data_IF_394840128971
#
_entry.id   IF_394840128971
#
_cell.length_a   1.000
_cell.length_b   1.000
_cell.length_c   1.000
_cell.angle_alpha   90.00
_cell.angle_beta   90.00
_cell.angle_gamma   90.00
#
_symmetry.space_group_name_H-M   'P 1'
#
loop_
_entity.id
_entity.type
_entity.pdbx_description
1 polymer ?
#
# COMPACT_ATOMS: atom_id res chain seq x y z
N UNK A 1 7.73 -4.48 20.02
CA UNK A 1 7.39 -3.62 18.16
C UNK A 1 6.46 -2.35 18.67
N UNK A 2 6.28 -1.64 17.76
CA UNK A 2 5.63 -0.53 17.89
C UNK A 2 5.00 0.36 16.67
N UNK A 3 5.74 -0.51 15.83
CA UNK A 3 5.87 0.24 14.16
C UNK A 3 3.84 0.40 13.90
N UNK A 4 3.60 -0.62 13.77
CA UNK A 4 1.63 -0.13 13.02
C UNK A 4 1.35 0.86 14.05
N UNK A 5 1.52 1.00 15.18
CA UNK A 5 0.81 1.76 16.21
C UNK A 5 1.82 3.37 15.89
N UNK A 6 2.64 3.66 15.76
CA UNK A 6 3.25 4.48 15.12
C UNK A 6 2.58 5.46 13.72
N UNK A 7 2.60 3.91 12.50
CA UNK A 7 2.08 4.68 11.59
C UNK A 7 0.57 4.68 11.97
N UNK A 8 -0.21 4.45 12.34
CA UNK A 8 -1.29 4.58 12.21
C UNK A 8 -1.82 6.20 12.88
N UNK A 9 -0.58 6.47 13.93
CA UNK A 9 -0.85 7.23 14.50
C UNK A 9 -0.37 9.07 13.97
N UNK A 10 0.35 8.87 12.55
CA UNK A 10 0.90 9.50 11.83
C UNK A 10 2.18 9.39 11.59
N UNK A 11 2.82 8.24 11.70
CA UNK A 11 4.24 8.34 11.16
C UNK A 11 4.62 7.83 9.79
N UNK A 12 4.45 8.67 8.78
CA UNK A 12 4.40 8.09 7.50
C UNK A 12 5.00 9.43 6.65
N UNK A 13 5.44 9.20 6.01
CA UNK A 13 6.08 10.50 4.81
C UNK A 13 6.60 9.82 3.32
N UNK A 14 6.80 10.95 2.55
CA UNK A 14 7.03 10.83 1.54
C UNK A 14 8.13 11.35 1.42
N UNK A 15 9.35 10.80 0.83
CA UNK A 15 10.69 11.01 -0.12
C UNK A 15 10.72 10.69 -1.44
N UNK A 16 11.34 11.58 -2.38
CA UNK A 16 11.24 11.51 -3.41
C UNK A 16 12.30 11.40 -4.25
N UNK A 17 12.87 10.91 -5.28
CA UNK A 17 14.07 10.82 -5.50
C UNK A 17 13.90 10.98 -7.06
N UNK A 18 15.01 12.12 -7.36
CA UNK A 18 15.19 12.59 -8.51
C UNK A 18 16.22 12.32 -9.41
N UNK A 19 16.22 12.34 -10.73
CA UNK A 19 17.65 12.16 -11.62
C UNK A 19 17.79 12.85 -12.86
N UNK A 20 18.26 12.57 -13.93
CA UNK A 20 18.79 13.31 -15.07
C UNK A 20 17.53 13.30 -16.35
N UNK A 21 16.79 12.37 -16.15
CA UNK A 21 15.40 11.79 -16.68
C UNK A 21 14.24 12.06 -16.16
N UNK A 22 14.00 11.64 -15.03
CA UNK A 22 12.82 12.34 -13.90
C UNK A 22 13.21 13.14 -13.43
N UNK A 23 13.50 14.84 -13.91
CA UNK A 23 14.26 15.33 -13.10
C UNK A 23 13.67 16.75 -12.41
N UNK A 24 12.21 16.21 -12.29
CA UNK A 24 10.96 17.14 -11.77
C UNK A 24 11.02 18.62 -12.42
N UNK A 25 11.12 18.21 -13.58
CA UNK A 25 10.86 19.90 -14.58
C UNK A 25 10.57 19.46 -15.61
N UNK A 26 8.84 19.80 -16.07
CA UNK A 26 8.18 19.56 -17.03
C UNK A 26 8.64 20.23 -18.22
N UNK A 27 9.74 21.60 -18.25
CA UNK A 27 9.76 22.32 -19.18
C UNK A 27 11.69 21.66 -19.66
N UNK A 28 12.10 20.68 -18.77
CA UNK A 28 13.62 20.52 -19.15
C UNK A 28 13.65 20.10 -20.41
N UNK A 29 15.02 20.78 -21.08
CA UNK A 29 15.53 20.93 -22.02
C UNK A 29 16.72 19.84 -22.57
N UNK A 30 16.85 18.97 -21.73
CA UNK A 30 17.37 17.93 -21.93
C UNK A 30 16.57 16.90 -22.67
N UNK A 31 17.18 16.71 -23.68
CA UNK A 31 16.60 15.92 -24.78
C UNK A 31 16.08 13.83 -23.89
N UNK A 32 17.20 14.06 -23.24
CA UNK A 32 16.61 12.39 -22.64
C UNK A 32 15.65 12.56 -21.43
N UNK A 33 15.57 14.14 -20.76
CA UNK A 33 14.45 14.05 -19.62
C UNK A 33 13.25 13.45 -19.82
N UNK A 34 12.08 13.33 -19.29
CA UNK A 34 10.95 12.18 -19.62
C UNK A 34 10.21 13.60 -19.95
N UNK A 35 10.31 14.82 -19.11
CA UNK A 35 9.60 15.62 -18.66
C UNK A 35 7.92 15.00 -18.06
N UNK A 36 7.56 14.61 -17.40
CA UNK A 36 6.46 14.16 -16.70
C UNK A 36 6.20 15.33 -15.98
N UNK A 37 4.77 15.41 -15.41
CA UNK A 37 4.53 16.18 -14.50
C UNK A 37 5.11 16.92 -13.58
N UNK A 38 5.02 17.98 -13.09
CA UNK A 38 6.65 18.19 -11.83
C UNK A 38 5.76 19.38 -11.23
N UNK A 39 6.19 19.95 -10.23
CA UNK A 39 5.77 20.84 -9.27
C UNK A 39 4.78 20.71 -8.46
N UNK A 40 3.84 21.69 -8.61
CA UNK A 40 2.55 21.32 -8.45
C UNK A 40 1.69 20.05 -9.41
N UNK A 41 2.05 20.29 -10.17
CA UNK A 41 1.48 18.98 -10.49
C UNK A 41 1.65 17.23 -10.84
N UNK A 42 2.64 17.19 -9.53
CA UNK A 42 3.32 15.93 -9.20
C UNK A 42 2.99 16.09 -7.65
N UNK A 43 1.41 14.75 -7.28
CA UNK A 43 1.23 14.97 -5.88
C UNK A 43 1.65 13.50 -5.31
N UNK A 44 1.72 14.13 -4.36
CA UNK A 44 1.81 12.83 -3.54
C UNK A 44 0.48 12.33 -2.79
N UNK A 45 0.16 11.48 -2.73
CA UNK A 45 -1.22 10.71 -2.14
C UNK A 45 -0.73 9.23 -1.22
N UNK A 46 -0.97 10.11 0.37
CA UNK A 46 -0.58 8.97 1.34
C UNK A 46 -2.28 8.25 1.73
N UNK A 47 -2.51 6.60 1.11
CA UNK A 47 -3.91 6.32 2.05
C UNK A 47 -3.62 5.70 3.02
N UNK A 48 -4.54 5.91 3.81
CA UNK A 48 -4.72 5.23 5.22
C UNK A 48 -5.98 4.90 5.43
N UNK A 49 -6.37 3.70 5.99
CA UNK A 49 -7.87 3.72 6.90
C UNK A 49 -8.12 3.96 8.12
N UNK A 50 -8.84 4.36 8.30
CA UNK A 50 -9.07 4.68 10.11
C UNK A 50 -10.52 4.60 10.60
N UNK A 51 -10.58 4.20 12.02
CA UNK A 51 -11.86 4.06 12.48
C UNK A 51 -11.97 5.06 14.09
N UNK A 52 -13.13 6.01 14.15
CA UNK A 52 -13.15 7.33 15.44
C UNK A 52 -14.39 6.38 16.08
N UNK A 53 -14.03 6.84 16.91
CA UNK A 53 -15.21 6.92 17.97
C UNK A 53 -16.05 8.37 18.40
N UNK A 54 -17.10 7.61 18.57
CA UNK A 54 -18.60 8.95 18.50
C UNK A 54 -17.86 10.31 19.03
N UNK A 55 -16.43 10.57 20.11
CA UNK A 55 -16.28 11.50 20.42
C UNK A 55 -15.00 12.19 19.13
N UNK A 56 -14.54 11.62 18.45
CA UNK A 56 -13.57 12.09 17.12
C UNK A 56 -12.02 11.56 16.90
N UNK A 57 -11.97 11.10 18.32
CA UNK A 57 -10.36 10.10 18.60
C UNK A 57 -10.47 9.02 17.56
N UNK A 58 -9.14 9.00 17.13
CA UNK A 58 -9.08 7.29 16.24
C UNK A 58 -9.54 6.63 17.59
N UNK A 59 -10.30 5.49 16.72
CA UNK A 59 -10.05 3.93 17.51
C UNK A 59 -8.83 3.29 17.32
N UNK A 60 -7.73 3.01 18.13
CA UNK A 60 -6.58 2.28 18.13
C UNK A 60 -6.12 2.33 20.18
N UNK A 61 -6.77 1.47 20.51
CA UNK A 61 -6.33 1.11 22.12
C UNK A 61 -5.87 -0.78 21.86
N UNK A 62 -4.63 -0.58 22.16
CA UNK A 62 -4.00 -2.00 22.76
C UNK A 62 -4.45 -2.42 23.24
N UNK A 63 -5.04 -1.84 24.40
CA UNK A 63 -5.59 -2.55 25.59
C UNK A 63 -6.94 -2.80 25.78
N UNK A 64 -7.87 -2.31 24.82
CA UNK A 64 -8.93 -3.38 24.32
C UNK A 64 -9.08 -3.09 23.17
N UNK A 65 -8.71 -4.09 22.30
CA UNK A 65 -9.39 -4.19 20.58
C UNK A 65 -10.89 -4.02 20.46
N UNK A 66 -11.67 -5.04 21.53
CA UNK A 66 -13.35 -4.89 21.16
C UNK A 66 -14.10 -3.94 22.08
N UNK A 67 -13.43 -2.53 22.74
CA UNK A 67 -14.25 -2.09 23.71
C UNK A 67 -14.91 -2.29 25.25
N UNK A 68 -15.29 -1.67 26.22
CA UNK A 68 -15.11 -1.95 27.35
C UNK A 68 -15.99 -3.76 27.52
N UNK A 69 -15.13 -4.71 28.05
CA UNK A 69 -15.37 -6.27 28.40
C UNK A 69 -16.24 -6.09 28.94
N UNK A 70 -17.30 -7.34 28.44
CA UNK A 70 -18.54 -7.84 29.26
C UNK A 70 -17.76 -8.13 30.48
N UNK A 71 -18.69 -8.05 31.53
CA UNK A 71 -18.54 -8.41 33.31
C UNK A 71 -17.89 -9.68 33.36
N UNK A 72 -16.25 -10.28 33.16
CA UNK A 72 -15.68 -11.60 33.64
C UNK A 72 -16.19 -12.25 34.30
N UNK A 73 -16.85 -13.43 34.25
CA UNK A 73 -17.45 -14.29 35.06
C UNK A 73 -16.45 -14.70 36.17
N UNK A 74 -16.27 -14.83 37.21
CA UNK A 74 -15.64 -14.93 38.54
C UNK A 74 -14.58 -16.02 37.82
N UNK A 75 -13.41 -16.11 38.18
CA UNK A 75 -12.55 -17.23 37.80
C UNK A 75 -12.17 -17.66 39.27
N UNK A 76 -12.35 -18.98 39.48
CA UNK A 76 -11.55 -19.74 40.92
C UNK A 76 -10.39 -19.16 40.88
N UNK A 77 -9.84 -19.02 42.62
CA UNK A 77 -8.64 -18.20 43.15
C UNK A 77 -7.60 -19.11 42.59
N UNK A 78 -6.50 -18.19 42.59
CA UNK A 78 -5.10 -18.59 41.72
C UNK A 78 -4.41 -19.69 42.68
N UNK A 79 -3.80 -20.46 42.10
CA UNK A 79 -2.95 -21.87 42.77
C UNK A 79 -1.80 -21.07 42.98
N UNK A 80 -0.71 -21.60 43.93
CA UNK A 80 0.66 -20.17 44.02
C UNK A 80 1.12 -21.81 43.48
N UNK A 81 2.10 -21.22 42.49
CA UNK A 81 3.12 -22.06 42.02
C UNK A 81 4.33 -21.70 41.85
N UNK A 82 4.99 -20.67 42.96
CA UNK A 82 6.20 -20.60 43.75
C UNK A 82 6.86 -20.09 42.69
N UNK A 83 7.00 -18.71 42.53
CA UNK A 83 8.78 -18.28 42.33
C UNK A 83 8.80 -17.19 42.63
N UNK A 84 10.18 -16.68 42.95
CA UNK A 84 10.91 -15.77 44.04
C UNK A 84 10.58 -14.36 43.96
N UNK A 85 9.55 -14.17 44.89
CA UNK A 85 9.39 -12.26 46.00
C UNK A 85 8.05 -12.38 46.87
N UNK A 86 7.41 -13.26 46.51
CA UNK A 86 6.23 -13.09 47.19
C UNK A 86 5.30 -11.78 47.12
N UNK A 87 5.36 -11.20 46.03
CA UNK A 87 4.80 -10.44 45.63
C UNK A 87 3.45 -11.82 44.26
N UNK A 88 2.08 -11.29 44.35
CA UNK A 88 1.06 -11.85 43.30
C UNK A 88 1.32 -11.28 42.74
N UNK A 89 1.84 -11.81 41.28
CA UNK A 89 1.76 -11.59 39.99
C UNK A 89 0.59 -10.99 39.29
N UNK A 90 0.66 -10.10 39.41
CA UNK A 90 -0.94 -8.98 38.81
C UNK A 90 -0.90 -8.92 37.53
N UNK A 91 0.61 -9.74 36.22
CA UNK A 91 -0.08 -10.24 35.04
C UNK A 91 -0.86 -10.84 34.66
N UNK A 92 -1.96 -10.73 34.02
CA UNK A 92 -3.18 -11.14 33.58
C UNK A 92 -2.60 -12.02 32.20
N UNK A 93 -2.22 -13.21 31.90
CA UNK A 93 -1.57 -13.64 30.92
C UNK A 93 -2.51 -13.83 29.85
N UNK A 94 -3.59 -13.35 29.70
CA UNK A 94 -4.88 -13.55 29.27
C UNK A 94 -5.10 -11.52 27.80
N UNK A 95 -4.07 -11.06 28.38
CA UNK A 95 -4.00 -9.72 27.84
C UNK A 95 -2.89 -9.69 26.59
N UNK A 96 -3.08 -10.25 25.49
CA UNK A 96 -2.36 -10.04 24.19
C UNK A 96 -2.18 -8.45 24.19
N UNK A 97 -0.83 -7.91 24.64
CA UNK A 97 -0.95 -6.70 24.78
C UNK A 97 -0.42 -6.00 23.17
N UNK A 98 -0.85 -6.93 22.23
CA UNK A 98 -0.77 -7.05 20.55
C UNK A 98 -1.79 -7.91 19.86
N UNK A 99 -2.21 -6.85 18.80
CA UNK A 99 -3.00 -7.97 17.73
C UNK A 99 -2.55 -8.92 16.78
N UNK A 100 -2.86 -10.05 16.54
CA UNK A 100 -2.49 -11.12 15.58
C UNK A 100 -3.35 -10.99 14.51
N UNK A 101 -4.05 -10.14 14.59
CA UNK A 101 -4.76 -9.20 13.47
C UNK A 101 -4.60 -8.62 12.75
N UNK A 102 -4.78 -8.25 11.37
CA UNK A 102 -4.74 -6.90 10.40
C UNK A 102 -5.98 -6.13 11.17
N UNK A 103 -5.84 -4.92 11.09
CA UNK A 103 -6.70 -3.60 11.57
C UNK A 103 -6.95 -3.16 10.16
N UNK A 104 -8.70 -2.69 9.81
CA UNK A 104 -9.28 -2.01 8.89
C UNK A 104 -10.57 -1.37 9.63
N UNK A 105 -10.27 0.01 9.40
CA UNK A 105 -11.17 0.83 9.28
C UNK A 105 -11.97 0.86 8.23
N UNK A 106 -13.29 2.07 8.31
CA UNK A 106 -14.68 1.79 8.00
C UNK A 106 -14.02 3.11 6.93
N UNK A 107 -13.26 4.64 7.32
CA UNK A 107 -12.96 5.32 6.66
C UNK A 107 -11.51 5.45 5.78
N UNK A 108 -11.95 5.49 4.52
CA UNK A 108 -10.39 5.95 4.24
C UNK A 108 -9.92 7.31 4.25
N UNK A 109 -9.10 7.85 4.08
CA UNK A 109 -7.77 9.20 3.98
C UNK A 109 -7.21 9.41 3.25
N UNK A 110 -6.72 10.15 2.44
CA UNK A 110 -5.96 10.45 1.66
C UNK A 110 -5.15 11.79 2.57
N UNK A 111 -3.78 11.66 1.99
CA UNK A 111 -2.82 12.84 3.21
C UNK A 111 -4.09 12.85 4.90
N UNK A 112 -4.16 12.30 4.86
CA UNK A 112 -5.09 12.28 6.73
C UNK A 112 -6.55 13.11 6.50
N UNK A 113 -6.47 13.42 5.48
CA UNK A 113 -7.93 13.88 5.07
C UNK A 113 -8.69 12.87 5.06
N UNK A 114 -9.99 12.49 5.47
CA UNK A 114 -10.73 11.62 5.15
C UNK A 114 -11.86 12.60 3.69
N UNK A 115 -11.28 10.88 2.79
CA UNK A 115 -12.43 11.30 1.59
C UNK A 115 -11.99 12.89 0.77
N UNK A 116 -11.61 13.41 0.93
CA UNK A 116 -11.14 14.80 0.15
C UNK A 116 -11.40 14.76 -1.41
N UNK A 117 -11.22 16.03 -1.61
CA UNK A 117 -11.12 16.72 -3.25
C UNK A 117 -9.91 17.35 -3.06
N UNK A 118 -9.80 17.21 -4.64
CA UNK A 118 -8.82 18.26 -5.49
C UNK A 118 -8.88 18.78 -6.48
N UNK A 119 -8.84 20.22 -6.36
CA UNK A 119 -9.22 21.22 -7.67
C UNK A 119 -7.80 20.81 -8.60
N UNK A 120 -8.66 20.46 -10.12
CA UNK A 120 -7.59 20.30 -10.96
C UNK A 120 -7.61 21.21 -12.23
N UNK A 121 -6.37 21.93 -12.07
CA UNK A 121 -6.44 22.38 -13.80
C UNK A 121 -6.63 21.24 -15.24
N UNK A 122 -7.14 21.26 -16.22
CA UNK A 122 -7.47 20.75 -17.45
C UNK A 122 -6.40 20.58 -18.06
N UNK A 123 -5.17 19.19 -17.46
CA UNK A 123 -3.88 19.27 -18.12
C UNK A 123 -3.62 18.02 -17.39
N UNK A 124 -2.37 17.81 -17.61
CA UNK A 124 -1.99 16.27 -17.04
C UNK A 124 -1.22 16.34 -15.49
N UNK A 125 -1.56 15.43 -15.00
CA UNK A 125 -0.91 15.18 -13.71
C UNK A 125 -0.39 14.26 -13.46
N UNK A 126 0.41 13.84 -12.25
CA UNK A 126 1.32 13.11 -12.05
C UNK A 126 0.92 12.67 -10.40
N UNK A 127 0.46 11.64 -10.15
CA UNK A 127 0.17 10.90 -8.98
C UNK A 127 1.10 9.97 -8.11
N UNK A 128 1.06 9.97 -7.17
CA UNK A 128 1.92 9.23 -6.17
C UNK A 128 1.23 8.31 -4.96
N UNK A 129 0.66 7.17 -5.09
CA UNK A 129 -0.25 6.60 -4.40
C UNK A 129 0.71 5.89 -3.60
N UNK A 130 0.68 5.83 -2.22
CA UNK A 130 1.28 5.28 -1.39
C UNK A 130 0.03 4.16 -0.23
N UNK A 131 0.22 2.96 0.03
CA UNK A 131 -0.64 2.69 1.11
C UNK A 131 0.39 2.59 2.45
N UNK A 132 -0.27 3.78 3.06
CA UNK A 132 0.82 3.73 4.45
C UNK A 132 -0.75 3.14 5.84
N UNK A 133 -1.38 2.75 5.25
CA UNK A 133 -2.11 1.90 6.32
C UNK A 133 -1.44 0.53 6.84
N UNK A 134 -1.90 -0.17 7.65
CA UNK A 134 -1.10 -0.97 8.13
C UNK A 134 -1.71 -2.40 8.45
N UNK A 135 -2.62 -2.77 6.81
CA UNK A 135 -3.62 -3.91 7.00
C UNK A 135 -4.44 -3.85 5.89
N UNK A 136 -5.11 -2.69 5.73
CA UNK A 136 -6.03 -2.68 4.40
C UNK A 136 -5.02 -3.10 2.62
N UNK A 137 -5.78 -3.88 1.99
CA UNK A 137 -5.59 -4.05 0.91
C UNK A 137 -6.42 -2.94 -0.20
N UNK A 138 -5.86 -2.01 -1.09
CA UNK A 138 -6.95 -1.73 -1.94
C UNK A 138 -6.74 -2.23 -3.46
N UNK A 139 -8.04 -1.87 -4.07
CA UNK A 139 -8.12 -1.74 -5.76
C UNK A 139 -8.48 -0.56 -6.10
N UNK A 140 -8.02 -0.12 -6.73
CA UNK A 140 -8.51 1.62 -7.10
C UNK A 140 -8.74 1.35 -8.36
N UNK A 141 -10.14 2.09 -8.96
CA UNK A 141 -11.07 2.45 -9.32
C UNK A 141 -11.29 3.64 -10.29
N UNK A 142 -11.03 3.94 -11.61
CA UNK A 142 -11.48 5.42 -11.79
C UNK A 142 -12.69 5.49 -12.27
N UNK A 143 -13.63 6.52 -11.92
CA UNK A 143 -14.90 6.80 -12.00
C UNK A 143 -15.40 8.35 -12.64
N UNK A 144 -15.71 8.32 -13.79
CA UNK A 144 -16.12 9.56 -14.22
C UNK A 144 -17.17 10.05 -13.98
N UNK A 145 -17.72 11.32 -13.39
CA UNK A 145 -18.98 12.13 -13.29
C UNK A 145 -19.08 12.81 -14.39
N UNK A 146 -19.69 12.73 -15.09
CA UNK A 146 -19.89 14.13 -16.32
C UNK A 146 -20.68 15.29 -15.88
N UNK A 147 -20.48 16.32 -16.13
CA UNK A 147 -20.83 17.80 -15.29
C UNK A 147 -22.39 17.81 -16.24
N UNK A 148 -22.35 17.08 -17.61
CA UNK A 148 -23.68 17.55 -18.26
C UNK A 148 -24.96 16.69 -17.87
N UNK A 149 -24.49 15.68 -16.65
CA UNK A 149 -26.03 15.18 -16.64
C UNK A 149 -25.91 13.66 -16.94
N UNK A 150 -24.69 13.21 -18.27
CA UNK A 150 -24.75 11.83 -18.99
C UNK A 150 -24.14 10.99 -17.61
N UNK A 151 -24.38 9.73 -17.84
CA UNK A 151 -24.02 8.34 -17.07
C UNK A 151 -22.67 8.26 -16.66
N UNK A 152 -22.40 8.20 -15.55
CA UNK A 152 -21.01 7.75 -15.19
C UNK A 152 -20.34 6.63 -15.80
N UNK A 153 -18.80 6.76 -15.78
CA UNK A 153 -18.22 5.80 -16.68
C UNK A 153 -16.77 5.15 -15.89
N UNK A 154 -16.24 4.35 -16.29
CA UNK A 154 -14.70 4.09 -15.52
C UNK A 154 -13.98 4.39 -16.89
N UNK A 155 -12.53 4.76 -16.21
CA UNK A 155 -11.57 5.30 -17.65
C UNK A 155 -9.89 4.40 -17.15
N UNK A 156 -9.46 4.42 -17.98
CA UNK A 156 -7.92 3.82 -16.67
C UNK A 156 -7.13 4.79 -16.88
N UNK A 157 -6.10 4.01 -16.03
CA UNK A 157 -5.00 4.48 -15.62
C UNK A 157 -3.63 4.48 -16.04
N UNK A 158 -2.79 5.46 -16.33
CA UNK A 158 -1.54 5.53 -17.48
C UNK A 158 -0.28 5.84 -16.54
N UNK A 159 -0.09 3.58 -15.78
CA UNK A 159 1.18 3.53 -14.83
C UNK A 159 2.76 4.04 -15.09
N UNK A 160 2.94 4.35 -14.40
CA UNK A 160 4.88 4.68 -14.40
C UNK A 160 5.94 3.90 -14.14
N UNK A 161 5.29 3.24 -12.65
CA UNK A 161 5.86 2.51 -11.72
C UNK A 161 5.07 1.53 -10.74
N UNK A 162 5.29 0.22 -10.09
CA UNK A 162 4.65 -0.16 -9.59
C UNK A 162 5.88 -0.50 -7.96
N UNK A 163 6.00 0.39 -7.35
CA UNK A 163 7.80 0.30 -6.36
C UNK A 163 8.98 0.83 -7.07
N UNK A 164 9.90 0.14 -7.01
CA UNK A 164 10.99 0.27 -7.38
C UNK A 164 11.44 0.93 -8.76
N UNK A 165 11.17 0.59 -9.63
CA UNK A 165 11.73 0.91 -11.33
C UNK A 165 10.71 1.55 -12.12
N UNK A 166 10.88 2.39 -12.67
CA UNK A 166 10.15 3.11 -14.03
C UNK A 166 10.09 1.65 -14.99
N UNK A 167 8.65 1.74 -15.77
CA UNK A 167 8.65 0.60 -16.43
C UNK A 167 9.21 0.86 -17.69
N UNK A 168 9.41 -0.23 -18.57
CA UNK A 168 10.07 0.27 -20.04
C UNK A 168 9.40 0.80 -20.39
N UNK A 169 7.72 0.91 -20.47
CA UNK A 169 7.03 2.09 -21.21
C UNK A 169 5.91 2.19 -19.91
N UNK A 170 4.63 3.18 -20.50
CA UNK A 170 4.02 3.05 -19.61
C UNK A 170 2.40 2.17 -19.92
N UNK A 171 2.06 1.82 -19.09
CA UNK A 171 1.01 0.63 -18.92
C UNK A 171 -0.41 1.44 -19.09
N UNK A 172 -1.01 0.77 -19.56
CA UNK A 172 -2.94 1.44 -19.52
C UNK A 172 -3.41 -0.31 -18.56
N UNK A 173 -3.83 0.54 -17.28
CA UNK A 173 -4.75 -0.28 -16.69
C UNK A 173 -5.75 0.16 -15.61
N UNK A 174 -6.99 -0.70 -15.78
CA UNK A 174 -8.32 -0.42 -15.74
C UNK A 174 -8.57 -0.21 -13.96
N UNK A 175 -7.53 -1.02 -13.25
CA UNK A 175 -7.32 -0.95 -11.81
C UNK A 175 -5.71 -0.68 -11.25
N UNK A 176 -5.86 -0.25 -10.33
CA UNK A 176 -4.55 -0.73 -9.26
C UNK A 176 -4.37 -1.66 -7.87
N UNK A 177 -4.01 -2.96 -7.90
CA UNK A 177 -3.84 -3.46 -6.36
C UNK A 177 -3.15 -2.59 -6.08
N UNK A 178 -3.04 -1.86 -4.74
CA UNK A 178 -2.31 -1.66 -4.34
C UNK A 178 -1.92 -2.25 -2.53
N UNK A 179 -1.06 -2.89 -2.66
CA UNK A 179 -0.86 -3.84 -0.79
C UNK A 179 -0.10 -2.47 -0.34
N UNK A 180 0.20 -3.18 0.98
CA UNK A 180 0.58 -2.21 2.20
C UNK A 180 1.98 -2.12 1.85
N UNK A 181 2.83 -0.90 2.02
CA UNK A 181 3.89 -0.31 1.13
C UNK A 181 4.32 0.30 0.25
N UNK A 182 3.10 -0.61 -0.94
CA UNK A 182 3.20 -0.35 -2.14
C UNK A 182 2.66 1.02 -2.66
N UNK A 183 3.62 1.45 -3.34
CA UNK A 183 3.89 2.82 -4.53
C UNK A 183 3.43 2.66 -5.67
N UNK A 184 1.86 3.44 -6.49
CA UNK A 184 1.85 3.74 -7.50
C UNK A 184 2.47 5.11 -7.88
N UNK A 185 2.92 4.96 -9.33
CA UNK A 185 3.36 6.14 -9.84
C UNK A 185 2.76 6.26 -11.03
N UNK A 186 1.43 7.10 -11.58
CA UNK A 186 0.71 7.00 -12.50
C UNK A 186 0.47 8.49 -12.77
N UNK A 187 -0.23 8.92 -14.14
CA UNK A 187 -0.32 9.83 -15.06
C UNK A 187 -2.05 10.01 -15.11
N UNK A 188 -2.95 11.04 -14.42
CA UNK A 188 -4.14 11.13 -15.26
C UNK A 188 -4.19 12.86 -16.02
N UNK A 189 -4.67 12.67 -17.48
CA UNK A 189 -4.78 13.82 -18.17
C UNK A 189 -6.48 14.05 -17.95
N UNK A 190 -6.13 15.33 -17.22
CA UNK A 190 -7.67 15.90 -16.73
C UNK A 190 -8.37 16.64 -18.30
N UNK A 191 -6.91 17.10 -19.29
CA UNK A 191 -7.32 17.59 -20.73
C UNK A 191 -8.56 17.15 -21.45
N UNK A 192 -8.51 15.56 -21.05
CA UNK A 192 -9.63 14.29 -21.48
C UNK A 192 -11.18 15.01 -21.54
N UNK A 193 -11.58 15.78 -19.96
CA UNK A 193 -12.72 15.32 -19.45
C UNK A 193 -13.01 17.09 -19.56
N UNK A 194 -14.33 17.18 -19.48
CA UNK A 194 -14.86 18.84 -19.88
C UNK A 194 -15.10 19.15 -17.89
N UNK A 195 -15.16 20.58 -18.63
CA UNK A 195 -15.31 21.72 -17.57
C UNK A 195 -16.28 21.12 -16.27
N UNK A 196 -16.12 21.11 -15.18
CA UNK A 196 -17.45 20.71 -13.87
C UNK A 196 -17.07 19.15 -13.83
N UNK A 197 -16.74 18.28 -15.01
CA UNK A 197 -16.25 16.59 -14.52
C UNK A 197 -15.77 16.51 -13.24
N UNK A 198 -16.31 15.46 -12.90
CA UNK A 198 -15.31 14.56 -11.48
C UNK A 198 -15.33 13.72 -11.91
N UNK A 199 -13.36 12.91 -11.47
CA UNK A 199 -13.11 11.98 -11.41
C UNK A 199 -12.42 11.19 -10.00
N UNK A 200 -13.57 10.41 -9.66
CA UNK A 200 -13.70 9.81 -8.58
C UNK A 200 -12.93 8.43 -9.08
N UNK A 201 -11.72 8.64 -7.30
CA UNK A 201 -10.90 7.43 -7.12
C UNK A 201 -11.84 6.52 -6.18
N UNK A 202 -12.34 5.27 -6.50
CA UNK A 202 -13.09 4.35 -5.56
C UNK A 202 -11.99 3.34 -5.06
N UNK A 203 -12.51 2.87 -3.77
CA UNK A 203 -12.12 1.33 -3.76
C UNK A 203 -12.88 0.19 -3.66
N UNK A 204 -13.07 -0.87 -4.37
CA UNK A 204 -13.66 -2.09 -4.90
C UNK A 204 -13.20 -3.42 -3.84
N UNK A 205 -12.47 -3.55 -3.12
CA UNK A 205 -12.01 -4.46 -2.71
C UNK A 205 -12.32 -4.64 -1.34
N UNK A 206 -13.07 -5.86 -1.31
CA UNK A 206 -13.69 -6.09 -0.18
C UNK A 206 -12.36 -6.50 1.02
N UNK A 207 -12.55 -6.48 1.92
CA UNK A 207 -11.66 -7.10 3.32
C UNK A 207 -12.39 -7.48 4.15
N UNK A 208 -11.72 -9.34 4.16
CA UNK A 208 -12.02 -9.41 5.89
C UNK A 208 -12.29 -8.55 6.49
N UNK A 209 -13.60 -8.95 8.10
CA UNK A 209 -13.38 -8.04 9.11
C UNK A 209 -12.33 -8.56 10.19
N UNK A 210 -11.57 -9.66 9.82
CA UNK A 210 -10.08 -9.99 10.50
C UNK A 210 -8.42 -9.43 10.09
N UNK A 211 -9.26 -8.44 9.12
CA UNK A 211 -7.75 -7.85 8.05
C UNK A 211 -7.23 -8.95 7.79
N UNK A 212 -7.06 -10.36 7.07
CA UNK A 212 -6.47 -11.40 6.93
C UNK A 212 -6.26 -11.06 5.77
N UNK A 213 -7.18 -10.21 4.81
CA UNK A 213 -6.79 -10.04 3.04
C UNK A 213 -8.36 -9.42 3.08
N UNK A 214 -8.27 -10.08 1.19
CA UNK A 214 -9.84 -9.57 0.47
C UNK A 214 -10.72 -11.26 1.03
N UNK A 215 -11.40 -10.69 0.97
CA UNK A 215 -12.36 -11.80 1.26
C UNK A 215 -13.17 -12.33 -0.23
N UNK A 216 -12.52 -12.14 -1.31
CA UNK A 216 -12.84 -12.79 -2.21
C UNK A 216 -13.83 -12.22 -3.20
N UNK A 217 -14.89 -11.35 -2.30
CA UNK A 217 -15.47 -10.78 -3.24
C UNK A 217 -15.37 -8.99 -3.69
N UNK A 218 -16.11 -8.46 -4.52
CA UNK A 218 -15.89 -6.93 -4.67
C UNK A 218 -17.07 -6.05 -4.20
N UNK A 219 -16.59 -4.80 -3.80
CA UNK A 219 -18.00 -4.08 -3.70
C UNK A 219 -18.22 -3.18 -4.78
N UNK A 220 -20.02 -3.20 -4.82
CA UNK A 220 -20.66 -2.52 -6.05
C UNK A 220 -21.19 -1.27 -5.79
N UNK A 221 -21.92 -0.42 -6.36
CA UNK A 221 -22.35 0.67 -6.23
C UNK A 221 -22.24 1.49 -5.04
N UNK A 222 -23.05 1.63 -4.24
CA UNK A 222 -23.00 2.59 -2.74
C UNK A 222 -22.14 2.03 -2.29
N UNK A 223 -21.62 0.60 -1.93
CA UNK A 223 -20.91 -0.03 -0.85
C UNK A 223 -19.20 0.17 -1.37
N UNK A 224 -19.16 0.79 -2.62
CA UNK A 224 -17.44 1.00 -2.69
C UNK A 224 -17.09 2.21 -1.92
N UNK A 225 -15.72 2.33 -1.01
CA UNK A 225 -14.95 2.73 -0.40
C UNK A 225 -14.57 4.33 -1.22
N UNK A 226 -15.32 5.89 -1.26
CA UNK A 226 -14.57 6.57 -1.80
C UNK A 226 -13.29 6.72 -1.33
N UNK A 227 -12.12 7.20 -2.31
CA UNK A 227 -10.75 7.46 -1.83
C UNK A 227 -10.76 8.92 -2.34
N UNK A 228 -10.41 9.54 -2.92
CA UNK A 228 -10.85 10.79 -3.48
C UNK A 228 -11.15 11.19 -4.54
N UNK A 229 -11.74 12.90 -4.81
CA UNK A 229 -12.14 12.99 -5.83
C UNK A 229 -11.66 14.16 -6.57
N UNK A 230 -11.41 13.84 -7.86
CA UNK A 230 -10.91 15.29 -8.36
C UNK A 230 -11.74 16.10 -9.17
N UNK A 231 -11.79 17.83 -9.10
CA UNK A 231 -12.91 18.38 -9.62
C UNK A 231 -12.30 19.42 -10.97
N UNK A 232 -12.75 18.68 -12.47
CA UNK A 232 -12.05 19.40 -13.23
C UNK A 232 -12.59 21.15 -13.31
N UNK A 233 -11.98 21.80 -13.27
CA UNK A 233 -11.98 23.63 -13.21
C UNK A 233 -11.82 24.11 -14.64
N UNK A 234 -12.65 24.98 -15.39
CA UNK A 234 -12.23 25.76 -16.84
C UNK A 234 -11.67 25.41 -17.56
N UNK A 235 -11.15 25.96 -18.61
CA UNK A 235 -10.77 26.01 -19.50
C UNK A 235 -9.40 25.28 -20.02
N UNK A 236 -8.89 23.89 -20.66
CA UNK A 236 -7.70 23.80 -20.65
C UNK A 236 -6.81 24.69 -20.86
N UNK A 237 -5.75 24.08 -19.80
CA UNK A 237 -4.27 25.24 -20.10
C UNK A 237 -3.10 24.52 -20.94
N UNK A 238 -2.45 25.39 -20.79
CA UNK A 238 -1.01 24.97 -21.78
C UNK A 238 -0.66 23.82 -20.52
N UNK A 239 0.17 22.71 -21.22
CA UNK A 239 0.98 21.57 -20.66
C UNK A 239 1.93 21.19 -21.29
N UNK A 240 3.38 21.43 -21.02
CA UNK A 240 4.48 21.09 -22.08
C UNK A 240 4.56 20.19 -21.52
N UNK A 241 4.68 18.94 -20.18
CA UNK A 241 4.07 17.63 -20.13
C UNK A 241 4.18 16.71 -21.08
N UNK A 242 5.33 15.63 -20.63
CA UNK A 242 4.68 14.34 -21.74
C UNK A 242 4.41 13.59 -21.21
N UNK A 243 4.22 12.25 -21.92
CA UNK A 243 3.96 10.89 -21.33
C UNK A 243 4.58 10.18 -22.42
N UNK A 244 6.06 9.65 -22.34
CA UNK A 244 7.09 8.88 -23.38
C UNK A 244 6.90 7.77 -23.37
N UNK A 245 6.83 7.09 -24.49
CA UNK A 245 6.55 5.79 -25.13
C UNK A 245 7.68 4.88 -24.57
N UNK A 246 8.71 5.38 -24.12
CA UNK A 246 9.83 4.48 -24.25
C UNK A 246 10.48 5.48 -22.43
N UNK A 247 10.88 4.14 -21.48
CA UNK A 247 11.02 5.08 -20.50
C UNK A 247 12.24 4.58 -20.17
N UNK A 248 12.60 3.66 -18.88
CA UNK A 248 13.89 2.72 -18.82
C UNK A 248 13.83 1.26 -18.84
N UNK A 249 14.72 0.99 -19.59
CA UNK A 249 15.00 -0.43 -19.83
C UNK A 249 15.65 -1.24 -18.00
N UNK A 250 14.60 -2.62 -18.11
CA UNK A 250 14.90 -3.00 -16.55
C UNK A 250 16.54 -3.40 -16.51
N UNK A 251 17.04 -3.57 -15.30
CA UNK A 251 18.26 -3.92 -15.51
C UNK A 251 18.43 -5.50 -15.53
N UNK A 252 19.22 -6.21 -16.48
CA UNK A 252 19.73 -7.60 -16.95
C UNK A 252 19.99 -8.63 -15.64
N UNK A 253 19.22 -9.84 -15.07
CA UNK A 253 19.43 -10.77 -14.24
C UNK A 253 20.70 -11.35 -14.78
N UNK A 254 21.39 -10.81 -13.93
CA UNK A 254 22.83 -11.81 -14.49
C UNK A 254 22.86 -13.23 -13.20
N UNK A 255 22.76 -14.13 -14.08
CA UNK A 255 22.13 -15.31 -13.45
C UNK A 255 23.67 -16.27 -13.39
N UNK A 256 24.47 -15.66 -13.72
CA UNK A 256 26.07 -16.24 -13.67
C UNK A 256 26.76 -15.81 -12.31
N UNK A 257 25.94 -14.63 -11.42
CA UNK A 257 26.20 -14.10 -9.97
C UNK A 257 25.18 -15.27 -8.96
N UNK A 258 24.77 -15.29 -9.62
CA UNK A 258 23.10 -16.65 -8.15
C UNK A 258 24.22 -17.47 -7.41
N UNK A 259 24.25 -17.19 -5.80
CA UNK A 259 24.93 -18.03 -5.37
C UNK A 259 23.84 -19.20 -4.52
N UNK A 260 23.10 -18.62 -4.22
CA UNK A 260 22.06 -19.42 -3.34
C UNK A 260 20.98 -19.15 -3.74
N UNK A 261 19.77 -20.29 -3.92
CA UNK A 261 18.19 -20.02 -3.45
C UNK A 261 18.08 -20.19 -2.19
N UNK A 262 16.80 -19.68 -1.69
CA UNK A 262 15.87 -19.50 -0.15
C UNK A 262 14.80 -19.67 -0.88
N UNK A 263 13.99 -20.19 0.68
CA UNK A 263 12.46 -20.13 0.71
C UNK A 263 12.55 -19.47 2.07
N UNK A 264 11.62 -18.38 1.68
CA UNK A 264 11.00 -17.85 3.20
C UNK A 264 9.74 -18.42 3.23
N UNK A 265 8.58 -19.29 3.84
CA UNK A 265 7.63 -19.57 4.45
C UNK A 265 7.36 -18.59 5.32
N UNK A 266 6.14 -18.12 4.99
CA UNK A 266 5.24 -16.84 5.89
C UNK A 266 3.91 -17.68 6.18
N UNK A 267 4.07 -18.04 7.54
CA UNK A 267 2.77 -18.71 8.36
C UNK A 267 1.98 -18.06 9.79
N UNK A 268 1.55 -18.66 10.27
CA UNK A 268 0.95 -18.57 11.32
C UNK A 268 1.33 -19.51 12.52
N UNK A 269 1.58 -19.86 13.17
CA UNK A 269 2.20 -21.28 14.41
C UNK A 269 1.94 -20.54 15.62
N UNK A 270 1.27 -21.36 16.75
CA UNK A 270 1.23 -21.16 17.66
C UNK A 270 0.56 -19.87 18.41
N UNK A 271 -0.37 -19.05 17.35
CA UNK A 271 -0.93 -18.07 17.98
C UNK A 271 -0.33 -16.77 17.25
N UNK A 272 0.91 -17.33 16.64
CA UNK A 272 2.07 -16.05 15.82
C UNK A 272 2.49 -15.85 14.67
N UNK A 273 2.90 -14.73 14.12
CA UNK A 273 3.82 -15.12 12.62
C UNK A 273 4.68 -15.11 12.97
N UNK A 274 4.62 -16.24 11.74
CA UNK A 274 6.40 -16.65 11.96
C UNK A 274 6.84 -16.15 10.30
N UNK A 275 7.85 -16.08 10.35
CA UNK A 275 8.91 -16.65 9.05
C UNK A 275 10.08 -17.82 9.12
N UNK A 276 9.43 -18.80 8.03
CA UNK A 276 10.36 -20.49 8.79
C UNK A 276 10.40 -20.70 10.00
N UNK A 277 9.19 -20.25 10.78
CA UNK A 277 8.37 -21.13 11.51
C UNK A 277 9.10 -20.62 13.08
N UNK A 278 9.82 -19.14 12.72
CA UNK A 278 10.20 -18.38 13.81
C UNK A 278 9.63 -17.42 14.18
N UNK A 279 9.87 -16.18 15.04
CA UNK A 279 8.96 -15.23 15.58
C UNK A 279 10.24 -14.30 15.21
N UNK A 280 10.09 -12.95 14.88
CA UNK A 280 11.04 -12.04 14.81
C UNK A 280 11.73 -11.83 15.95
N UNK A 281 13.15 -11.43 15.68
CA UNK A 281 13.87 -11.32 17.02
C UNK A 281 14.95 -10.67 16.46
N UNK A 282 15.00 -9.11 16.67
CA UNK A 282 15.85 -8.03 15.98
C UNK A 282 17.76 -8.12 16.34
N UNK A 283 17.44 -9.28 17.16
CA UNK A 283 19.09 -10.13 17.31
C UNK A 283 19.72 -10.71 16.62
N UNK A 284 18.60 -11.54 15.78
CA UNK A 284 18.92 -13.00 15.18
C UNK A 284 19.13 -12.66 13.83
N UNK A 285 19.88 -13.30 13.01
CA UNK A 285 20.45 -13.08 11.52
C UNK A 285 20.08 -14.41 11.06
N UNK A 286 18.68 -14.74 10.14
CA UNK A 286 18.29 -15.57 9.43
C UNK A 286 19.11 -16.30 8.27
N UNK A 287 19.42 -14.78 7.28
CA UNK A 287 20.63 -14.73 6.32
C UNK A 287 21.61 -13.97 6.27
N UNK A 288 22.43 -14.37 5.82
CA UNK A 288 23.51 -13.73 5.54
C UNK A 288 23.94 -13.66 4.11
N UNK A 289 24.11 -13.00 3.02
CA UNK A 289 24.61 -13.20 1.72
C UNK A 289 26.12 -12.67 1.72
N UNK A 290 26.46 -13.04 0.91
CA UNK A 290 27.55 -12.55 0.08
C UNK A 290 27.67 -11.63 -0.72
N UNK A 291 28.65 -10.57 -0.11
CA UNK A 291 28.65 -9.42 -1.23
C UNK A 291 29.06 -9.61 -2.36
N UNK A 292 28.55 -8.65 -3.56
CA UNK A 292 28.16 -8.65 -4.96
C UNK A 292 28.46 -10.16 -5.53
N UNK A 293 27.38 -10.61 -4.91
CA UNK A 293 26.35 -11.71 -5.53
C UNK A 293 25.30 -11.65 -5.36
N UNK A 294 24.54 -12.49 -6.00
CA UNK A 294 22.56 -12.69 -6.42
C UNK A 294 22.33 -13.83 -5.63
N UNK A 295 21.59 -13.63 -5.04
CA UNK A 295 20.42 -14.73 -4.64
C UNK A 295 19.26 -14.95 -5.13
N UNK A 296 18.21 -16.47 -5.38
CA UNK A 296 17.09 -16.10 -6.15
C UNK A 296 16.16 -16.59 -4.57
N UNK A 297 15.29 -15.59 -4.15
CA UNK A 297 14.52 -15.97 -2.98
C UNK A 297 12.85 -16.29 -3.44
N UNK A 298 12.79 -17.55 -2.80
CA UNK A 298 11.13 -18.13 -3.23
C UNK A 298 10.25 -17.45 -1.68
N UNK A 299 9.24 -16.70 -1.79
CA UNK A 299 8.80 -16.06 -0.71
C UNK A 299 7.28 -16.86 -1.13
N UNK A 300 7.13 -18.24 -0.18
CA UNK A 300 5.96 -18.84 -0.04
C UNK A 300 4.95 -18.34 1.37
N UNK A 301 3.63 -18.22 0.80
CA UNK A 301 2.67 -17.83 1.95
C UNK A 301 2.33 -19.69 2.12
N UNK A 302 2.22 -20.09 3.52
CA UNK A 302 2.12 -21.51 3.37
C UNK A 302 0.73 -21.69 3.98
N UNK A 303 -0.40 -20.63 4.57
CA UNK A 303 -1.64 -20.58 4.16
C UNK A 303 -2.73 -20.10 3.68
N UNK A 304 -3.82 -20.59 3.62
CA UNK A 304 -4.59 -19.96 2.53
C UNK A 304 -5.23 -19.14 2.98
N UNK A 305 -5.58 -18.31 3.78
CA UNK A 305 -6.49 -17.52 4.86
C UNK A 305 -5.81 -15.75 4.53
N UNK A 306 -4.62 -16.26 5.21
CA UNK A 306 -4.01 -14.85 4.99
C UNK A 306 -3.24 -14.41 4.07
N UNK A 307 -3.02 -12.74 3.58
CA UNK A 307 -2.45 -12.13 2.59
C UNK A 307 -0.75 -11.83 3.05
N UNK A 308 0.20 -11.65 2.68
CA UNK A 308 1.67 -11.01 3.21
C UNK A 308 2.00 -10.51 2.14
N UNK A 309 1.90 -9.36 1.90
CA UNK A 309 2.74 -8.09 1.00
C UNK A 309 4.76 -7.97 1.68
N UNK A 310 4.86 -8.56 1.23
CA UNK A 310 6.00 -9.17 1.54
C UNK A 310 7.13 -7.98 1.49
N UNK A 311 8.32 -7.43 2.42
CA UNK A 311 9.22 -6.69 2.20
C UNK A 311 10.61 -6.86 2.25
N UNK A 312 11.39 -6.30 1.28
CA UNK A 312 13.07 -6.55 1.49
C UNK A 312 13.68 -5.24 1.67
N UNK A 313 14.53 -5.28 2.49
CA UNK A 313 15.38 -3.83 2.29
C UNK A 313 16.60 -4.05 2.26
N UNK A 314 17.31 -2.57 1.68
CA UNK A 314 18.78 -2.45 1.24
C UNK A 314 18.81 -3.04 -0.75
N UNK A 315 18.50 -3.97 -1.15
CA UNK A 315 18.28 -4.16 -2.68
C UNK A 315 16.86 -4.78 -3.03
N UNK A 316 16.79 -3.78 -4.22
CA UNK A 316 15.18 -3.94 -5.25
C UNK A 316 15.51 -5.41 -5.96
N UNK A 317 14.29 -5.99 -5.96
CA UNK A 317 14.41 -7.10 -6.90
C UNK A 317 13.62 -7.12 -7.58
N UNK A 318 13.76 -8.06 -8.81
CA UNK A 318 12.94 -8.34 -10.04
C UNK A 318 12.46 -9.94 -9.61
N UNK A 319 11.03 -10.39 -10.01
CA UNK A 319 9.91 -11.00 -9.78
C UNK A 319 10.43 -12.14 -11.12
N UNK A 320 10.57 -13.15 -10.55
CA UNK A 320 11.04 -13.96 -11.68
C UNK A 320 9.70 -14.88 -12.10
N UNK A 321 9.00 -15.14 -11.23
CA UNK A 321 7.64 -15.58 -11.37
C UNK A 321 6.57 -15.87 -9.90
N UNK A 322 5.32 -15.94 -10.33
CA UNK A 322 4.10 -16.00 -9.46
C UNK A 322 3.47 -16.80 -9.68
N UNK A 323 3.10 -18.01 -8.40
CA UNK A 323 2.62 -19.47 -8.75
C UNK A 323 3.18 -19.96 -9.86
N UNK A 324 4.39 -20.44 -10.30
CA UNK A 324 4.68 -20.89 -11.73
C UNK A 324 4.80 -20.19 -12.82
N UNK A 325 3.99 -18.74 -12.96
CA UNK A 325 3.28 -18.18 -14.08
C UNK A 325 4.43 -16.58 -14.10
N UNK A 326 5.03 -16.73 -15.67
CA UNK A 326 5.36 -15.19 -15.49
C UNK A 326 4.79 -14.22 -14.98
N UNK A 327 5.45 -12.69 -14.33
CA UNK A 327 5.23 -11.72 -13.77
C UNK A 327 4.24 -11.11 -14.86
N UNK A 328 3.43 -10.85 -14.06
CA UNK A 328 2.23 -9.38 -14.92
C UNK A 328 3.54 -8.42 -15.16
N UNK A 329 2.97 -7.64 -16.47
CA UNK A 329 3.23 -6.50 -16.89
C UNK A 329 3.27 -5.53 -15.97
N UNK A 330 2.84 -5.07 -15.16
CA UNK A 330 2.73 -4.43 -13.86
C UNK A 330 3.66 -5.27 -12.77
N UNK A 331 3.86 -6.10 -12.82
CA UNK A 331 4.69 -6.59 -11.47
C UNK A 331 6.37 -6.62 -11.98
N UNK A 332 6.52 -6.36 -13.23
CA UNK A 332 8.01 -6.16 -13.68
C UNK A 332 8.48 -4.76 -13.17
N UNK A 333 7.81 -3.85 -13.04
CA UNK A 333 8.47 -2.58 -12.08
C UNK A 333 9.32 -2.33 -11.07
N UNK A 334 8.94 -3.51 -10.71
CA UNK A 334 9.73 -4.21 -8.56
C UNK A 334 11.05 -4.80 -9.34
#
# INVERSE_FOLDING_TARGET
DFTATNVYAGLSGFYLLFDERDSNNEEDTNPKAFRFPSGKYDVPLILHDVMFQPNGQVIWDFFSPDGQSPEPEPRPEPVDLGNFDGTLDAFDSNRLQYTTQGMIGDKITVNRIIEPYLEVERRKYRFRFLNGGPSRLYRLLLKVVPADGSDPYYDDWIVLSNDGNLLESPLIESKLDLWMANRFDVILDFSRYADGDKVQVFNDLEMRPDGAGASGYTLEGENMMPVIEFRCEGPRVRDPSRVPRTLRRLPDIKFAEVRRRRLFVFDYDNGLWTVNGRLMDPNRVDAKIEQDTAEIWTFRNEGVAWAHPVHTHFEEFQILEVNGRPPSAIERAR
#
